data_IF_427813249410
#
_entry.id   IF_427813249410
#
_cell.length_a   1.000
_cell.length_b   1.000
_cell.length_c   1.000
_cell.angle_alpha   90.00
_cell.angle_beta   90.00
_cell.angle_gamma   90.00
#
_symmetry.space_group_name_H-M   'P 1'
#
loop_
_entity.id
_entity.type
_entity.pdbx_description
1 polymer ?
#
# COMPACT_ATOMS: atom_id res chain seq x y z
N UNK A 1 7.29 12.49 -25.33
CA UNK A 1 6.53 11.32 -25.69
C UNK A 1 7.42 10.08 -26.41
N UNK A 2 8.03 9.10 -25.57
CA UNK A 2 8.69 8.33 -26.98
C UNK A 2 8.83 7.25 -27.90
N UNK A 3 6.99 7.46 -28.04
CA UNK A 3 6.49 6.21 -29.14
C UNK A 3 7.31 4.93 -29.32
N UNK A 4 7.75 4.29 -27.99
CA UNK A 4 8.30 3.04 -28.06
C UNK A 4 7.42 1.74 -27.37
N UNK A 5 7.20 0.83 -27.92
CA UNK A 5 7.40 -0.12 -27.06
C UNK A 5 7.20 -0.32 -25.36
N UNK A 6 6.11 -0.21 -24.56
CA UNK A 6 6.69 0.04 -23.47
C UNK A 6 6.06 -1.21 -22.34
N UNK A 7 6.56 -1.60 -21.20
CA UNK A 7 5.99 -2.74 -20.25
C UNK A 7 6.65 -2.33 -19.19
N UNK A 8 5.52 -2.17 -18.19
CA UNK A 8 5.26 -1.75 -16.91
C UNK A 8 5.49 -3.09 -15.81
N UNK A 9 6.52 -3.46 -15.56
CA UNK A 9 6.75 -4.62 -14.13
C UNK A 9 5.91 -3.64 -12.93
N UNK A 10 5.11 -4.47 -12.50
CA UNK A 10 4.34 -4.54 -11.03
C UNK A 10 4.65 -5.56 -10.62
N UNK A 11 4.62 -5.51 -9.26
CA UNK A 11 4.42 -6.79 -8.07
C UNK A 11 3.42 -7.89 -7.70
N UNK A 12 2.29 -6.87 -8.26
CA UNK A 12 1.53 -7.32 -7.87
C UNK A 12 -0.18 -7.36 -8.82
N UNK A 13 -0.92 -8.23 -8.57
CA UNK A 13 -2.09 -8.63 -9.83
C UNK A 13 -2.99 -7.08 -9.53
N UNK A 14 -3.10 -6.21 -8.41
CA UNK A 14 -3.95 -5.07 -7.99
C UNK A 14 -3.38 -3.94 -8.85
N UNK A 15 -2.39 -3.66 -8.59
CA UNK A 15 -1.57 -2.90 -9.53
C UNK A 15 -1.24 -2.65 -10.61
N UNK A 16 -1.58 -3.85 -11.38
CA UNK A 16 -1.73 -4.26 -12.77
C UNK A 16 -3.20 -3.81 -13.34
N UNK A 17 -4.07 -4.27 -12.36
CA UNK A 17 -5.23 -3.59 -12.63
C UNK A 17 -5.35 -1.75 -12.71
N UNK A 18 -4.60 -0.99 -11.65
CA UNK A 18 -4.81 0.23 -11.42
C UNK A 18 -4.09 0.92 -12.19
N UNK A 19 -2.64 -0.05 -12.78
CA UNK A 19 -1.84 1.11 -14.17
C UNK A 19 -3.08 0.94 -15.29
N UNK A 20 -3.40 -0.21 -15.51
CA UNK A 20 -4.31 -0.74 -17.10
C UNK A 20 -5.37 1.08 -16.57
N UNK A 21 -6.35 0.94 -15.39
CA UNK A 21 -7.32 2.10 -15.36
C UNK A 21 -6.62 2.93 -15.40
N UNK A 22 -5.73 3.83 -14.89
CA UNK A 22 -4.88 4.68 -15.30
C UNK A 22 -4.40 5.36 -17.04
N UNK A 23 -3.85 4.26 -17.09
CA UNK A 23 -3.80 4.88 -18.70
C UNK A 23 -5.44 4.87 -19.48
N UNK A 24 -6.41 4.20 -19.23
CA UNK A 24 -7.66 4.51 -19.51
C UNK A 24 -7.80 5.96 -19.41
N UNK A 25 -7.86 6.42 -17.70
CA UNK A 25 -8.66 7.54 -17.17
C UNK A 25 -7.89 8.60 -17.43
N UNK A 26 -6.05 8.75 -17.53
CA UNK A 26 -5.44 9.92 -17.68
C UNK A 26 -5.22 10.11 -19.04
N UNK A 27 -4.84 9.31 -19.61
CA UNK A 27 -4.60 9.36 -21.28
C UNK A 27 -5.54 8.89 -22.49
N UNK A 28 -6.96 8.34 -21.90
CA UNK A 28 -7.70 7.86 -23.13
C UNK A 28 -7.71 6.41 -23.68
N UNK A 29 -7.05 6.08 -23.37
CA UNK A 29 -6.37 4.70 -24.33
C UNK A 29 -8.13 4.08 -23.75
N UNK A 30 -7.97 2.94 -25.27
CA UNK A 30 -9.42 1.89 -24.26
C UNK A 30 -8.52 0.92 -23.45
N UNK A 31 -9.37 0.12 -23.06
CA UNK A 31 -9.14 -0.86 -22.43
C UNK A 31 -8.34 -2.16 -23.17
N UNK A 32 -8.78 -2.27 -24.23
CA UNK A 32 -8.85 -3.07 -25.36
C UNK A 32 -6.65 -3.26 -25.75
N UNK A 33 -6.95 -1.45 -25.82
CA UNK A 33 -5.37 -1.55 -26.64
C UNK A 33 -4.22 -1.82 -26.02
N UNK A 34 -4.54 -1.81 -24.38
CA UNK A 34 -3.77 -1.77 -23.24
C UNK A 34 -3.53 -4.00 -23.16
N UNK A 35 -2.11 -4.18 -23.14
CA UNK A 35 -2.20 -5.95 -22.92
C UNK A 35 -1.65 -6.16 -21.47
N UNK A 36 -1.62 -7.32 -21.08
CA UNK A 36 -1.48 -7.85 -19.89
C UNK A 36 -1.16 -9.06 -19.42
N UNK A 37 -0.03 -9.39 -18.79
CA UNK A 37 0.59 -10.55 -18.48
C UNK A 37 0.55 -10.88 -17.01
N UNK A 38 -0.45 -11.63 -16.39
CA UNK A 38 -1.00 -11.63 -15.15
C UNK A 38 -2.08 -12.47 -14.80
N UNK A 39 -2.41 -12.98 -13.56
CA UNK A 39 -3.79 -13.49 -13.00
C UNK A 39 -3.69 -15.13 -13.90
N UNK A 40 -2.83 -15.43 -14.29
CA UNK A 40 -2.74 -16.84 -15.35
C UNK A 40 -3.30 -16.45 -16.86
N UNK A 41 -3.12 -15.61 -17.08
CA UNK A 41 -3.52 -14.94 -18.74
C UNK A 41 -2.20 -14.11 -19.72
N UNK A 42 -1.73 -14.63 -20.78
CA UNK A 42 -0.58 -13.69 -21.48
C UNK A 42 -1.68 -13.33 -22.65
N UNK A 43 -2.05 -11.91 -22.68
CA UNK A 43 -2.22 -11.16 -23.43
C UNK A 43 -1.98 -10.28 -24.22
N UNK A 44 -0.34 -9.55 -23.97
CA UNK A 44 0.43 -9.23 -24.55
C UNK A 44 0.28 -9.05 -25.80
N UNK A 45 0.51 -7.38 -26.15
CA UNK A 45 0.04 -6.77 -27.82
C UNK A 45 1.33 -5.84 -27.95
N UNK A 46 2.43 -5.89 -27.31
CA UNK A 46 3.64 -5.60 -27.89
C UNK A 46 3.90 -3.89 -27.68
N UNK A 47 2.42 -2.88 -27.42
CA UNK A 47 3.08 -1.61 -27.56
C UNK A 47 3.15 -1.54 -26.09
N UNK A 48 1.83 -1.14 -25.34
CA UNK A 48 2.17 -0.98 -24.27
C UNK A 48 1.36 -1.89 -23.14
N UNK A 49 2.24 -2.59 -22.27
CA UNK A 49 1.46 -3.89 -21.53
C UNK A 49 1.98 -3.59 -20.56
N UNK A 50 1.32 -4.29 -19.43
CA UNK A 50 1.55 -4.14 -17.68
C UNK A 50 1.78 -5.69 -17.69
N UNK A 51 2.89 -6.10 -17.09
CA UNK A 51 3.08 -7.55 -16.35
C UNK A 51 3.26 -7.50 -14.94
N UNK A 52 2.99 -8.76 -14.40
CA UNK A 52 3.66 -8.81 -13.04
C UNK A 52 5.15 -9.71 -12.69
N UNK A 53 5.68 -9.18 -12.01
CA UNK A 53 7.04 -9.54 -11.60
C UNK A 53 7.44 -11.33 -11.59
N UNK A 54 5.83 -12.07 -10.72
CA UNK A 54 5.65 -13.49 -10.75
C UNK A 54 5.62 -14.22 -12.49
N UNK A 55 5.33 -13.39 -13.06
CA UNK A 55 4.66 -13.92 -14.43
C UNK A 55 6.10 -13.83 -15.09
N UNK A 56 6.76 -12.50 -15.30
CA UNK A 56 7.88 -12.67 -16.01
C UNK A 56 8.69 -13.52 -15.73
N UNK A 57 8.95 -13.92 -14.78
CA UNK A 57 9.53 -14.80 -13.67
C UNK A 57 9.96 -16.25 -14.52
N UNK A 58 8.47 -16.73 -15.06
CA UNK A 58 8.51 -17.35 -15.14
C UNK A 58 8.57 -17.78 -17.20
N UNK A 59 8.82 -16.11 -17.67
CA UNK A 59 9.35 -15.94 -19.28
C UNK A 59 10.14 -14.53 -19.06
N UNK A 60 10.87 -14.62 -19.02
CA UNK A 60 12.05 -13.96 -19.08
C UNK A 60 12.43 -12.66 -19.94
N UNK A 61 12.27 -13.51 -21.10
CA UNK A 61 13.07 -13.27 -22.27
C UNK A 61 11.49 -12.04 -23.29
N UNK A 62 10.61 -12.07 -22.40
CA UNK A 62 9.39 -11.17 -22.94
C UNK A 62 9.86 -9.78 -22.62
N UNK A 63 10.93 -9.56 -21.28
CA UNK A 63 11.26 -8.45 -21.35
C UNK A 63 11.75 -7.53 -22.90
N UNK A 64 12.67 -8.34 -23.80
CA UNK A 64 13.10 -8.14 -24.75
C UNK A 64 12.28 -7.80 -25.79
N UNK A 65 11.07 -8.17 -25.50
CA UNK A 65 10.40 -7.44 -27.02
C UNK A 65 9.94 -5.98 -27.28
N UNK A 66 10.50 -5.25 -25.47
CA UNK A 66 10.00 -3.51 -25.30
C UNK A 66 11.36 -3.09 -25.31
N UNK A 67 11.05 -1.61 -25.84
CA UNK A 67 12.42 -0.95 -26.39
C UNK A 67 12.30 0.02 -24.85
N UNK A 68 11.55 0.13 -24.00
CA UNK A 68 11.08 0.64 -22.86
C UNK A 68 10.61 0.10 -21.60
N UNK A 69 11.48 -0.17 -20.20
CA UNK A 69 10.76 -0.92 -19.63
C UNK A 69 10.75 0.19 -17.89
N UNK A 70 9.48 0.15 -17.55
CA UNK A 70 9.00 0.90 -16.73
C UNK A 70 9.00 -0.22 -15.35
N UNK A 71 9.88 0.28 -14.57
CA UNK A 71 9.59 -1.17 -13.11
C UNK A 71 8.89 -0.35 -11.80
N UNK A 72 7.40 -0.23 -11.76
CA UNK A 72 6.89 0.30 -10.48
C UNK A 72 7.16 -0.44 -8.93
N UNK A 73 7.13 0.40 -7.81
CA UNK A 73 8.14 -0.16 -6.57
C UNK A 73 8.81 -0.61 -6.96
N UNK A 74 10.14 -0.60 -7.60
CA UNK A 74 11.29 -1.12 -7.44
C UNK A 74 11.80 -1.74 -6.37
N UNK A 75 11.67 -1.23 -4.67
CA UNK A 75 12.40 -1.32 -4.61
C UNK A 75 11.24 -2.55 -3.51
N UNK A 76 10.40 -3.10 -3.64
CA UNK A 76 10.00 -4.09 -2.65
C UNK A 76 10.07 -5.62 -3.96
N UNK A 77 11.24 -5.24 -4.79
CA UNK A 77 11.60 -6.32 -5.78
C UNK A 77 12.60 -7.21 -4.85
N UNK A 78 12.56 -8.41 -5.16
CA UNK A 78 14.02 -9.27 -4.81
C UNK A 78 14.96 -9.37 -5.42
N UNK A 79 16.11 -8.76 -5.08
CA UNK A 79 17.39 -8.25 -5.99
C UNK A 79 17.80 -9.58 -6.98
N UNK A 80 17.50 -10.91 -6.11
CA UNK A 80 17.54 -12.18 -7.02
C UNK A 80 16.87 -12.15 -7.92
N UNK A 81 15.64 -12.08 -8.03
CA UNK A 81 14.12 -11.89 -8.98
C UNK A 81 14.71 -11.17 -10.05
N UNK A 82 14.70 -9.88 -9.13
CA UNK A 82 14.90 -8.30 -10.16
C UNK A 82 16.13 -8.79 -11.54
N UNK A 83 17.22 -9.32 -10.98
CA UNK A 83 18.66 -9.76 -11.85
C UNK A 83 18.38 -10.73 -12.98
N UNK A 84 17.52 -11.70 -12.29
CA UNK A 84 17.45 -12.51 -13.18
C UNK A 84 16.49 -11.99 -14.36
N UNK A 85 15.58 -11.09 -14.33
CA UNK A 85 14.54 -10.33 -15.28
C UNK A 85 15.46 -9.89 -16.07
N UNK A 86 15.78 -8.51 -15.54
CA UNK A 86 16.70 -6.97 -16.23
C UNK A 86 18.20 -7.29 -16.16
N UNK A 87 18.91 -8.29 -16.01
CA UNK A 87 20.17 -8.72 -16.41
C UNK A 87 20.39 -8.55 -17.89
N UNK A 88 19.83 -9.18 -18.59
CA UNK A 88 19.06 -9.87 -19.90
C UNK A 88 18.50 -9.11 -21.07
N UNK A 89 17.87 -7.63 -20.41
CA UNK A 89 17.09 -7.08 -20.77
C UNK A 89 18.15 -5.74 -22.04
N UNK A 90 18.05 -6.01 -23.46
CA UNK A 90 18.47 -5.48 -23.84
C UNK A 90 17.90 -4.08 -24.79
N UNK A 91 16.87 -3.57 -24.17
CA UNK A 91 16.01 -2.41 -24.72
C UNK A 91 16.90 -1.52 -24.46
N UNK A 92 16.34 -0.47 -24.91
CA UNK A 92 16.49 1.14 -24.68
C UNK A 92 16.65 1.93 -23.71
N UNK A 93 15.54 2.28 -22.85
CA UNK A 93 15.46 2.41 -21.41
C UNK A 93 14.85 1.59 -20.40
N UNK A 94 15.25 1.79 -19.27
CA UNK A 94 15.05 1.15 -18.00
C UNK A 94 14.47 2.18 -17.01
N UNK A 95 13.80 2.47 -16.49
CA UNK A 95 12.93 2.93 -15.19
C UNK A 95 12.48 2.94 -14.22
N UNK A 96 13.07 2.81 -13.09
CA UNK A 96 12.66 2.05 -12.23
C UNK A 96 11.51 3.62 -11.18
N UNK A 97 10.50 3.21 -10.52
CA UNK A 97 9.82 4.07 -9.96
C UNK A 97 10.01 3.58 -8.05
N UNK A 98 9.18 4.35 -7.24
CA UNK A 98 9.77 4.00 -5.96
C UNK A 98 9.51 5.38 -5.18
N UNK A 99 8.53 5.26 -3.93
CA UNK A 99 8.77 6.50 -3.14
C UNK A 99 9.28 6.26 -2.17
N UNK A 100 9.99 4.75 -1.66
CA UNK A 100 10.95 5.36 -0.92
C UNK A 100 12.09 4.10 -1.16
N UNK A 101 12.91 4.83 -1.83
CA UNK A 101 14.42 3.93 -2.53
C UNK A 101 15.08 2.85 -1.47
N UNK A 102 15.03 3.44 -0.47
CA UNK A 102 15.49 3.17 0.91
C UNK A 102 14.94 1.56 0.94
N UNK A 103 15.72 0.56 1.03
CA UNK A 103 15.10 -0.75 1.64
C UNK A 103 15.88 -1.20 3.19
N UNK A 104 14.88 -2.03 3.77
CA UNK A 104 14.81 -2.67 4.92
C UNK A 104 16.20 -3.45 5.08
N UNK A 105 16.60 -4.25 4.11
CA UNK A 105 17.19 -5.17 4.20
C UNK A 105 18.63 -4.24 3.24
N UNK A 106 19.31 -2.92 3.29
CA UNK A 106 20.14 -2.50 3.11
C UNK A 106 21.02 -2.76 1.75
N UNK A 107 20.05 -3.88 0.59
CA UNK A 107 20.52 -3.99 -0.62
C UNK A 107 19.78 -3.27 -1.53
N UNK A 108 19.54 -2.17 -1.32
CA UNK A 108 19.73 -0.82 -2.51
C UNK A 108 20.73 -0.49 -2.95
N UNK A 109 22.03 -1.04 -2.73
CA UNK A 109 23.35 -0.60 -3.58
C UNK A 109 22.33 -1.63 -4.96
N UNK A 110 22.08 -2.84 -4.56
CA UNK A 110 21.63 -3.74 -6.38
C UNK A 110 20.81 -3.13 -6.85
N UNK A 111 19.41 -2.06 -6.30
CA UNK A 111 18.86 -1.88 -7.23
C UNK A 111 19.66 -0.26 -7.74
N UNK A 112 20.40 0.41 -7.76
CA UNK A 112 21.35 1.85 -8.09
C UNK A 112 22.28 0.61 -9.47
N UNK A 113 22.95 -0.36 -8.99
CA UNK A 113 23.70 -1.21 -10.16
C UNK A 113 22.85 -1.46 -11.47
N UNK A 114 21.71 -1.67 -11.05
CA UNK A 114 20.89 -2.35 -12.47
C UNK A 114 19.92 -1.17 -13.23
N UNK A 115 19.14 -0.01 -11.93
CA UNK A 115 18.77 0.91 -12.80
C UNK A 115 19.45 2.54 -12.43
N UNK A 116 20.83 2.25 -12.39
CA UNK A 116 21.19 3.93 -12.40
C UNK A 116 20.38 4.29 -11.07
N UNK A 117 21.17 5.60 -10.57
CA UNK A 117 21.31 6.61 -9.70
C UNK A 117 19.76 6.98 -9.83
N UNK A 118 19.11 7.95 -8.64
CA UNK A 118 17.97 8.51 -8.77
C UNK A 118 18.27 10.17 -9.30
N UNK A 119 17.48 9.81 -10.60
CA UNK A 119 17.63 10.84 -12.07
C UNK A 119 16.71 11.84 -11.75
N UNK A 120 15.84 11.57 -10.74
CA UNK A 120 14.39 12.49 -10.56
C UNK A 120 14.00 12.31 -9.26
N UNK A 121 13.86 13.31 -7.85
CA UNK A 121 13.19 13.10 -7.11
C UNK A 121 12.35 14.44 -7.13
N UNK A 122 10.56 14.10 -6.56
CA UNK A 122 9.73 14.68 -6.67
C UNK A 122 9.37 14.74 -5.35
N UNK A 123 9.51 16.22 -5.22
CA UNK A 123 9.85 16.93 -3.73
C UNK A 123 8.36 17.44 -3.95
N UNK A 124 7.09 16.90 -3.05
CA UNK A 124 5.75 17.55 -3.01
C UNK A 124 5.90 18.40 -2.06
N UNK A 125 5.22 19.79 -2.95
CA UNK A 125 5.42 21.34 -2.11
C UNK A 125 4.74 20.82 -0.87
N UNK A 126 4.51 20.98 -0.18
CA UNK A 126 3.82 21.63 0.95
C UNK A 126 2.54 21.93 1.23
N UNK A 127 1.37 21.97 0.66
CA UNK A 127 0.08 22.59 0.25
C UNK A 127 -0.75 22.72 1.53
N UNK A 128 -0.57 21.56 2.35
CA UNK A 128 -1.67 21.53 3.44
C UNK A 128 -0.81 20.99 4.84
N UNK A 129 -1.21 21.60 5.67
CA UNK A 129 -0.69 21.35 7.11
C UNK A 129 -1.24 19.58 7.87
N UNK A 130 -0.15 19.23 7.56
CA UNK A 130 -0.64 17.58 7.79
C UNK A 130 -0.24 17.59 9.75
N UNK A 131 -1.71 17.22 10.67
CA UNK A 131 -1.03 16.90 11.71
C UNK A 131 -1.00 15.86 12.13
N UNK A 132 -0.29 15.56 13.24
CA UNK A 132 0.52 14.07 14.17
C UNK A 132 -0.59 14.39 15.38
N UNK A 133 -1.87 13.19 15.82
CA UNK A 133 -1.85 13.47 17.11
C UNK A 133 -1.20 12.21 17.94
N UNK A 134 -0.85 12.06 18.96
CA UNK A 134 -0.26 10.84 19.75
C UNK A 134 -0.87 10.79 20.58
N UNK A 135 -1.61 9.29 20.63
CA UNK A 135 -2.51 9.34 22.41
C UNK A 135 -1.41 8.17 22.95
N UNK A 136 -1.19 8.66 24.24
CA UNK A 136 -0.84 7.48 24.98
C UNK A 136 -1.81 6.34 25.53
N UNK A 137 -1.34 5.19 25.99
CA UNK A 137 -2.08 4.24 26.54
C UNK A 137 -1.23 3.51 27.48
N UNK A 138 -1.87 3.12 28.22
CA UNK A 138 -1.31 2.27 29.23
C UNK A 138 -1.09 0.95 29.53
N UNK A 139 -1.21 0.43 27.82
CA UNK A 139 -1.20 -1.21 27.78
C UNK A 139 0.24 -1.46 27.97
N UNK A 140 0.37 -2.51 28.78
CA UNK A 140 1.67 -3.25 29.32
C UNK A 140 1.26 -4.71 28.94
N UNK A 141 2.68 -5.21 28.83
CA UNK A 141 2.72 -6.64 28.47
C UNK A 141 4.12 -7.39 29.10
N UNK A 142 4.20 -8.15 29.59
CA UNK A 142 5.28 -9.00 30.10
C UNK A 142 5.79 -10.47 29.28
N UNK A 143 5.25 -10.42 28.13
CA UNK A 143 5.67 -11.29 27.06
C UNK A 143 6.79 -11.33 26.26
N UNK A 144 8.06 -12.07 25.76
CA UNK A 144 9.32 -12.08 24.99
C UNK A 144 9.32 -12.02 23.80
N UNK A 145 8.43 -11.74 23.32
CA UNK A 145 8.59 -11.61 21.96
C UNK A 145 7.02 -11.16 20.95
N UNK A 146 7.68 -10.12 20.31
CA UNK A 146 6.67 -9.14 19.62
C UNK A 146 5.49 -9.83 19.33
N UNK A 147 5.28 -11.18 18.42
CA UNK A 147 4.39 -11.36 17.90
C UNK A 147 3.17 -11.78 18.90
N UNK A 148 3.29 -12.51 20.37
CA UNK A 148 2.53 -12.21 21.72
C UNK A 148 2.19 -11.24 22.02
N UNK A 149 3.32 -10.11 22.16
CA UNK A 149 2.84 -8.46 22.41
C UNK A 149 1.59 -8.14 21.63
N UNK A 150 1.88 -8.07 20.52
CA UNK A 150 1.11 -7.69 19.41
C UNK A 150 -0.38 -8.42 19.17
N UNK A 151 -0.70 -9.30 19.78
CA UNK A 151 -1.70 -10.24 20.12
C UNK A 151 -2.54 -9.67 21.22
N UNK A 152 -1.71 -9.68 22.16
CA UNK A 152 -2.26 -9.40 23.32
C UNK A 152 -2.83 -7.81 23.61
N UNK A 153 -2.01 -6.77 23.16
CA UNK A 153 -2.55 -5.44 22.61
C UNK A 153 -3.76 -5.57 21.58
N UNK A 154 -3.99 -6.07 20.38
CA UNK A 154 -5.39 -6.28 19.94
C UNK A 154 -6.66 -6.34 20.68
N UNK A 155 -6.24 -7.13 21.95
CA UNK A 155 -7.11 -7.79 22.86
C UNK A 155 -7.13 -6.95 23.67
N UNK A 156 -6.98 -5.34 24.20
CA UNK A 156 -6.04 -5.13 25.28
C UNK A 156 -7.66 -4.14 25.29
N UNK A 157 -8.73 -4.20 26.44
CA UNK A 157 -10.09 -3.82 26.52
C UNK A 157 -9.66 -1.94 26.59
N UNK A 158 -9.03 -1.73 27.34
CA UNK A 158 -8.58 -0.15 27.73
C UNK A 158 -7.97 0.27 26.43
N UNK A 159 -7.38 -0.38 25.63
CA UNK A 159 -6.66 -0.05 24.64
C UNK A 159 -7.51 0.64 23.37
N UNK A 160 -8.76 -0.45 23.30
CA UNK A 160 -9.37 -0.33 22.48
C UNK A 160 -10.48 -0.04 22.67
N UNK A 161 -11.15 0.87 23.75
CA UNK A 161 -11.90 2.08 24.29
C UNK A 161 -11.67 3.00 24.20
N UNK A 162 -10.03 3.26 24.22
CA UNK A 162 -9.43 4.22 23.48
C UNK A 162 -9.32 4.57 21.94
N UNK A 163 -9.16 3.86 21.25
CA UNK A 163 -9.31 3.88 19.58
C UNK A 163 -11.10 4.15 19.18
N UNK A 164 -11.47 3.29 19.76
CA UNK A 164 -13.70 3.67 19.47
C UNK A 164 -13.62 5.56 20.09
N UNK A 165 -13.43 5.63 21.14
CA UNK A 165 -13.27 7.49 21.87
C UNK A 165 -12.51 8.27 20.26
N UNK A 166 -11.37 8.06 20.34
CA UNK A 166 -10.46 8.39 19.19
C UNK A 166 -11.43 8.72 17.84
N UNK A 167 -12.16 7.30 17.47
CA UNK A 167 -12.82 7.29 16.50
C UNK A 167 -13.90 8.33 16.60
N UNK A 168 -15.07 7.71 17.59
CA UNK A 168 -16.02 8.83 18.20
C UNK A 168 -15.92 10.63 18.00
N UNK A 169 -14.44 10.63 18.71
CA UNK A 169 -14.01 12.31 18.26
C UNK A 169 -13.53 12.77 16.83
N UNK A 170 -14.10 12.00 16.07
CA UNK A 170 -13.36 12.40 14.18
C UNK A 170 -14.68 11.88 13.66
N UNK A 171 -15.66 11.35 14.02
CA UNK A 171 -16.60 10.80 13.26
C UNK A 171 -16.91 11.60 12.02
N UNK A 172 -17.14 12.55 12.08
CA UNK A 172 -17.25 13.88 10.67
C UNK A 172 -16.20 13.62 9.88
N UNK A 173 -14.96 12.94 10.19
CA UNK A 173 -14.09 13.07 8.93
C UNK A 173 -13.62 11.74 8.32
N UNK A 174 -13.06 11.39 7.63
CA UNK A 174 -12.93 10.04 6.75
C UNK A 174 -11.84 9.67 6.72
N UNK A 175 -12.20 8.31 7.74
CA UNK A 175 -11.64 8.07 8.80
C UNK A 175 -10.81 6.11 8.14
N UNK A 176 -9.57 6.58 8.09
CA UNK A 176 -8.16 5.13 7.83
C UNK A 176 -8.21 4.28 8.92
N UNK A 177 -8.85 3.33 10.01
CA UNK A 177 -8.25 2.60 10.52
C UNK A 177 -7.17 1.15 10.45
N UNK A 178 -5.70 1.56 10.43
CA UNK A 178 -4.82 0.24 9.78
C UNK A 178 -4.31 -0.33 11.12
N UNK A 179 -4.46 -1.73 11.01
CA UNK A 179 -3.97 -2.82 12.03
C UNK A 179 -3.33 -3.94 11.41
N UNK A 180 -2.92 -4.68 12.08
CA UNK A 180 -1.80 -5.50 11.52
C UNK A 180 -1.93 -6.73 11.33
N UNK A 181 -3.67 -7.10 12.21
CA UNK A 181 -4.10 -8.37 12.59
C UNK A 181 -5.20 -8.47 12.43
N UNK A 182 -5.89 -9.40 11.78
CA UNK A 182 -7.61 -10.11 11.23
C UNK A 182 -8.48 -9.57 12.60
N UNK A 183 -7.82 -10.15 13.75
CA UNK A 183 -8.27 -10.70 15.22
C UNK A 183 -8.79 -8.92 15.56
N UNK A 184 -8.07 -8.25 15.38
CA UNK A 184 -7.85 -7.19 15.59
C UNK A 184 -9.30 -6.13 15.18
N UNK A 185 -9.32 -6.44 13.79
CA UNK A 185 -10.26 -6.09 13.12
C UNK A 185 -11.61 -6.65 13.89
N UNK A 186 -11.84 -7.77 14.30
CA UNK A 186 -13.01 -8.29 14.28
C UNK A 186 -13.53 -8.07 16.01
N UNK A 187 -12.73 -7.68 16.56
CA UNK A 187 -12.51 -6.97 18.11
C UNK A 187 -13.11 -5.60 17.78
N UNK A 188 -12.80 -4.87 16.72
CA UNK A 188 -12.78 -3.38 16.70
C UNK A 188 -14.48 -3.37 15.86
N UNK A 189 -14.90 -4.24 15.10
CA UNK A 189 -16.13 -4.30 14.59
C UNK A 189 -17.13 -4.73 15.88
N UNK A 190 -16.81 -5.49 16.81
CA UNK A 190 -17.49 -5.91 17.47
C UNK A 190 -18.16 -4.53 18.72
N UNK A 191 -17.02 -3.60 18.80
CA UNK A 191 -17.09 -2.46 19.31
C UNK A 191 -18.02 -1.41 18.98
N UNK A 192 -17.59 -1.50 17.16
CA UNK A 192 -18.46 -0.77 16.54
C UNK A 192 -19.51 -0.60 16.55
N UNK A 193 -19.69 -1.81 16.08
CA UNK A 193 -21.30 -2.41 15.86
C UNK A 193 -22.45 -2.19 17.37
N UNK A 194 -21.63 -2.56 18.71
CA UNK A 194 -22.49 -1.72 19.68
C UNK A 194 -22.59 -0.20 19.93
N UNK A 195 -21.71 0.46 19.33
CA UNK A 195 -21.96 1.96 18.93
C UNK A 195 -22.59 2.50 18.08
N UNK A 196 -23.75 1.39 16.93
CA UNK A 196 -23.95 1.76 16.08
C UNK A 196 -23.16 3.05 14.83
N UNK A 197 -21.91 2.75 14.99
CA UNK A 197 -20.80 3.45 14.40
C UNK A 197 -20.90 2.28 12.85
N UNK A 198 -21.81 3.36 11.46
CA UNK A 198 -21.65 2.72 10.39
C UNK A 198 -19.70 2.70 9.67
N UNK A 199 -19.44 1.33 9.51
CA UNK A 199 -18.19 1.10 9.01
C UNK A 199 -18.02 0.02 7.90
N UNK A 200 -16.95 -0.18 7.17
CA UNK A 200 -16.59 -1.07 6.25
C UNK A 200 -15.25 -1.68 6.33
N UNK A 201 -15.24 -3.12 6.54
CA UNK A 201 -13.91 -3.73 6.95
C UNK A 201 -13.07 -4.33 5.71
N UNK A 202 -12.01 -4.26 5.11
CA UNK A 202 -11.13 -4.53 4.05
C UNK A 202 -10.25 -4.83 4.67
N UNK A 203 -9.97 -6.42 3.92
CA UNK A 203 -8.50 -7.31 4.65
C UNK A 203 -8.39 -8.55 3.40
N UNK A 204 -7.19 -9.71 3.60
CA UNK A 204 -6.86 -10.61 2.81
C UNK A 204 -7.89 -11.45 2.64
N UNK A 205 -8.23 -12.09 3.74
CA UNK A 205 -8.95 -13.44 4.45
C UNK A 205 -10.34 -13.10 4.24
N UNK A 206 -11.12 -12.47 3.28
CA UNK A 206 -12.28 -11.82 2.63
C UNK A 206 -12.42 -12.48 1.56
N UNK A 207 -13.96 -13.41 1.41
CA UNK A 207 -13.66 -14.35 -0.19
C UNK A 207 -13.64 -13.27 -0.72
N UNK A 208 -13.44 -13.36 -2.63
CA UNK A 208 -13.28 -13.40 -3.30
C UNK A 208 -14.98 -12.06 -3.65
N UNK A 209 -15.71 -12.70 -3.22
CA UNK A 209 -17.42 -11.55 -3.40
C UNK A 209 -16.87 -10.66 -2.91
N UNK A 210 -16.93 -10.72 -1.21
CA UNK A 210 -16.89 -9.63 -0.40
C UNK A 210 -15.73 -8.60 -1.04
N UNK A 211 -14.48 -9.12 -0.68
CA UNK A 211 -13.68 -8.16 -1.56
C UNK A 211 -13.95 -7.50 -2.26
N UNK A 212 -14.50 -7.56 -3.61
CA UNK A 212 -15.26 -6.91 -4.20
C UNK A 212 -16.46 -6.05 -3.70
N UNK A 213 -17.14 -6.39 -3.30
CA UNK A 213 -18.72 -5.82 -2.94
C UNK A 213 -17.98 -4.91 -2.26
N UNK A 214 -17.18 -4.61 -0.85
CA UNK A 214 -16.79 -4.01 -0.01
C UNK A 214 -15.66 -3.02 -0.77
N UNK A 215 -14.82 -3.63 -1.85
CA UNK A 215 -13.92 -2.62 -2.55
C UNK A 215 -14.99 -1.28 -3.41
N UNK A 216 -16.05 -2.22 -3.86
CA UNK A 216 -16.99 -0.71 -4.15
C UNK A 216 -17.97 0.37 -3.38
N UNK A 217 -18.29 -0.38 -1.84
CA UNK A 217 -18.02 0.13 -1.21
C UNK A 217 -17.95 1.18 -0.14
N UNK A 218 -16.41 1.01 0.05
CA UNK A 218 -15.51 1.75 0.48
C UNK A 218 -15.69 3.35 0.03
N UNK A 219 -15.80 3.53 -0.93
CA UNK A 219 -16.14 5.12 -1.67
C UNK A 219 -16.90 6.29 -1.12
N UNK A 220 -17.99 5.00 -1.01
CA UNK A 220 -19.46 5.91 0.26
C UNK A 220 -19.12 5.95 1.49
N UNK A 221 -18.29 5.12 2.35
CA UNK A 221 -17.68 5.03 3.73
C UNK A 221 -16.95 5.68 4.45
N UNK A 222 -17.31 6.55 5.58
CA UNK A 222 -16.68 7.03 6.46
C UNK A 222 -15.48 6.36 7.01
N UNK A 223 -15.73 5.65 7.43
CA UNK A 223 -15.12 4.78 8.27
C UNK A 223 -14.54 3.38 7.29
N UNK A 224 -13.36 3.51 7.51
CA UNK A 224 -12.96 2.06 6.93
C UNK A 224 -11.45 1.34 7.65
N UNK A 225 -11.96 -0.18 8.12
CA UNK A 225 -10.86 -0.56 8.79
C UNK A 225 -10.31 -1.63 7.92
N UNK A 226 -8.85 -1.49 8.29
CA UNK A 226 -7.80 -2.50 7.28
C UNK A 226 -6.66 -2.82 7.80
N UNK A 227 -6.06 -4.41 6.78
CA UNK A 227 -4.67 -4.68 7.68
C UNK A 227 -4.25 -3.98 6.68
N UNK A 228 -2.78 -3.37 7.35
CA UNK A 228 -1.61 -2.85 6.99
C UNK A 228 -1.18 -3.56 5.36
N UNK A 229 -0.92 -4.88 5.80
CA UNK A 229 -0.90 -5.67 4.05
C UNK A 229 -1.83 -5.38 3.25
N UNK A 230 -2.83 -5.32 3.68
CA UNK A 230 -3.90 -5.76 2.25
C UNK A 230 -4.18 -3.88 1.85
N UNK A 231 -3.97 -2.94 3.10
CA UNK A 231 -3.91 -1.19 2.39
C UNK A 231 -2.46 -1.42 1.67
N UNK A 232 -1.38 -2.17 2.35
CA UNK A 232 0.08 -1.46 1.61
C UNK A 232 0.26 -2.49 0.32
N UNK A 233 -0.84 -2.89 -0.32
CA UNK A 233 -0.88 -3.09 -1.81
C UNK A 233 -1.46 -2.61 -2.77
N UNK A 234 -1.92 -1.29 -2.80
CA UNK A 234 -1.74 -0.42 -3.90
C UNK A 234 -3.03 0.14 -3.59
N UNK A 235 -3.93 -0.28 -2.53
CA UNK A 235 -5.32 0.85 -2.82
C UNK A 235 -5.14 2.20 -2.28
N UNK A 236 -6.16 3.02 -3.66
CA UNK A 236 -5.81 4.50 -2.98
C UNK A 236 -7.29 4.41 -2.70
N UNK A 237 -7.31 5.93 -1.56
CA UNK A 237 -8.67 6.37 -1.43
C UNK A 237 -8.49 7.41 -1.12
N UNK A 238 -8.78 8.25 -2.24
CA UNK A 238 -8.15 9.70 -2.08
C UNK A 238 -9.34 10.71 -1.29
N UNK A 239 -10.63 10.11 -1.03
CA UNK A 239 -11.52 10.96 0.17
C UNK A 239 -11.37 10.97 1.10
N UNK A 240 -10.06 10.29 2.14
CA UNK A 240 -9.78 9.92 3.13
C UNK A 240 -9.01 11.22 3.38
N UNK A 241 -9.24 11.87 4.39
CA UNK A 241 -8.22 12.55 5.04
C UNK A 241 -7.77 12.62 6.95
N UNK A 242 -7.87 11.70 6.81
CA UNK A 242 -7.40 11.06 8.76
C UNK A 242 -7.13 9.38 8.25
N UNK A 243 -6.20 8.99 9.30
CA UNK A 243 -5.57 7.61 9.50
C UNK A 243 -5.50 7.78 11.06
N UNK A 244 -5.55 6.27 11.14
CA UNK A 244 -5.34 6.07 12.81
C UNK A 244 -4.38 4.72 12.89
N UNK A 245 -3.35 4.80 13.30
CA UNK A 245 -2.61 3.56 13.33
C UNK A 245 -2.45 2.51 14.61
N UNK A 246 -3.68 1.67 15.00
CA UNK A 246 -3.79 1.18 16.04
C UNK A 246 -3.17 -0.18 16.10
N UNK A 247 -2.48 -0.18 15.15
CA UNK A 247 -0.98 -0.99 15.59
C UNK A 247 0.66 -0.45 15.21
N UNK A 248 1.61 -0.91 15.85
CA UNK A 248 3.07 0.11 15.69
C UNK A 248 3.33 0.01 14.19
N UNK A 249 4.16 0.73 13.78
CA UNK A 249 4.57 0.89 12.08
C UNK A 249 5.92 1.08 12.78
N UNK A 250 7.00 0.04 12.45
CA UNK A 250 8.27 -0.35 12.82
C UNK A 250 9.08 0.90 11.33
N UNK A 251 8.55 0.49 10.57
CA UNK A 251 9.42 1.10 9.25
C UNK A 251 8.54 2.03 8.76
N UNK A 252 9.59 3.53 8.05
CA UNK A 252 9.42 4.26 7.85
C UNK A 252 8.90 4.84 6.47
N UNK A 253 9.36 4.01 4.99
CA UNK A 253 8.58 3.85 4.35
C UNK A 253 7.24 3.31 4.09
N UNK A 254 6.74 2.48 5.20
CA UNK A 254 5.53 2.54 5.36
C UNK A 254 4.58 3.06 5.80
N UNK A 255 5.39 4.11 6.54
CA UNK A 255 4.19 5.42 7.10
C UNK A 255 4.46 6.79 6.32
N UNK A 256 5.41 6.51 5.20
CA UNK A 256 5.70 7.75 4.11
C UNK A 256 4.10 7.00 2.72
N UNK A 257 4.10 6.35 2.54
CA UNK A 257 3.20 5.45 1.87
C UNK A 257 1.83 5.57 2.16
N UNK A 258 1.79 5.27 3.60
CA UNK A 258 0.54 5.46 3.74
C UNK A 258 0.02 6.86 4.04
N UNK A 259 0.70 7.50 4.39
CA UNK A 259 0.48 8.93 4.74
C UNK A 259 0.12 9.52 3.32
N UNK A 260 1.44 8.99 2.04
CA UNK A 260 0.80 9.85 1.26
C UNK A 260 -0.63 9.33 0.17
N UNK A 261 -1.48 8.23 0.38
CA UNK A 261 -2.39 7.67 0.14
C UNK A 261 -3.62 8.61 0.64
N UNK A 262 -3.68 9.60 1.65
CA UNK A 262 -4.86 10.38 2.07
C UNK A 262 -4.62 11.22 1.41
N UNK A 263 -5.13 12.21 1.77
CA UNK A 263 -4.88 13.76 1.70
C UNK A 263 -4.96 14.04 0.11
N UNK A 264 -5.12 13.78 -0.36
CA UNK A 264 -4.86 13.87 -2.18
C UNK A 264 -5.70 14.92 -2.41
N UNK A 265 -6.51 15.12 -1.84
CA UNK A 265 -7.27 16.71 -2.06
C UNK A 265 -7.21 17.64 -1.23
N UNK A 266 -7.81 19.04 -1.08
CA UNK A 266 -7.45 20.31 -0.67
C UNK A 266 -7.95 20.42 0.77
N UNK A 267 -8.09 19.36 1.67
CA UNK A 267 -8.31 19.08 2.73
C UNK A 267 -7.16 18.74 4.04
N UNK A 268 -6.84 19.41 5.15
CA UNK A 268 -6.11 19.14 6.44
C UNK A 268 -5.89 17.61 6.59
N UNK A 269 -4.64 17.10 6.06
CA UNK A 269 -4.84 15.56 6.78
C UNK A 269 -4.45 15.18 8.37
N UNK A 270 -5.29 14.57 8.86
CA UNK A 270 -4.31 14.19 10.57
C UNK A 270 -4.45 12.48 10.73
N UNK A 271 -3.17 12.27 10.93
CA UNK A 271 -2.08 10.95 11.36
C UNK A 271 -2.36 10.50 13.11
N UNK A 272 -3.55 9.86 13.48
CA UNK A 272 -3.23 9.67 15.26
C UNK A 272 -2.49 8.06 15.01
N UNK A 273 -1.72 8.09 15.95
CA UNK A 273 -1.08 7.19 16.55
C UNK A 273 -1.50 6.89 17.88
N UNK A 274 -1.01 5.73 18.53
CA UNK A 274 -1.50 4.83 19.84
C UNK A 274 0.02 4.48 19.80
N UNK A 275 0.19 5.51 21.41
CA UNK A 275 1.78 5.22 21.75
C UNK A 275 2.04 4.39 22.70
N UNK A 276 2.32 3.25 22.64
CA UNK A 276 2.29 2.21 23.95
C UNK A 276 3.61 2.02 24.55
N UNK A 277 4.05 3.44 25.39
CA UNK A 277 5.39 3.82 25.57
C UNK A 277 5.53 2.89 26.99
N UNK A 278 5.35 2.22 27.57
CA UNK A 278 5.15 1.33 28.79
C UNK A 278 5.56 -0.16 28.05
N UNK A 279 5.91 -0.23 26.90
CA UNK A 279 6.42 -1.88 26.45
C UNK A 279 7.70 -1.23 25.78
N UNK A 280 8.68 -1.86 25.84
CA UNK A 280 10.35 -0.81 25.02
C UNK A 280 10.23 -2.08 23.85
N UNK A 281 9.77 -3.09 23.51
CA UNK A 281 9.65 -3.32 22.07
C UNK A 281 8.13 -2.74 21.08
N UNK A 282 7.60 -1.99 21.78
CA UNK A 282 6.52 -1.26 20.96
C UNK A 282 6.98 0.59 20.70
N UNK A 283 8.35 0.91 21.28
CA UNK A 283 8.66 2.45 21.33
C UNK A 283 9.58 1.97 20.44
#
# INVERSE_FOLDING_TARGET
LRACSTLIVVNKNMLLNQWIERFVDYFGYEKKDIGYLGKGHNKLNGQIDVATMQSLKNDPDVINNYSFVIVDECHHIPAITFEQIVKNFKGKYLLGLSATPNRKDELQPILYQQLGDISYEYKKKKTHTNKLKIIRTDFESKADNYATIINELCIDESRNNLIIDAIKANIERKILVLTDRIEHINVLENLLEKERIDFICVHGSLNKKEQVENMNLVRSKSLIIATTSYFGEGIDFPHLNTIMFVTPISYYGRLVQYLGRIGRGSQECLAIDFLDSRNAMLN
#
